data_IF_582733216375
#
_entry.id   IF_582733216375
#
_cell.length_a   1.000
_cell.length_b   1.000
_cell.length_c   1.000
_cell.angle_alpha   90.00
_cell.angle_beta   90.00
_cell.angle_gamma   90.00
#
_symmetry.space_group_name_H-M   'P 1'
#
loop_
_entity.id
_entity.type
_entity.pdbx_description
1 polymer ?
#
# COMPACT_ATOMS: atom_id res chain seq x y z
N UNK A 1 11.99 23.94 23.16
CA UNK A 1 11.77 22.96 22.18
C UNK A 1 10.02 22.88 21.80
N UNK A 2 10.05 23.02 20.51
CA UNK A 2 8.51 22.63 19.43
C UNK A 2 7.60 21.60 20.01
N UNK A 3 6.41 21.76 19.51
CA UNK A 3 5.70 20.66 19.79
C UNK A 3 6.02 19.07 18.49
N UNK A 4 6.55 19.45 17.43
CA UNK A 4 7.07 18.78 16.32
C UNK A 4 8.41 18.35 16.93
N UNK A 5 9.23 19.31 17.17
CA UNK A 5 10.69 17.78 18.20
C UNK A 5 10.20 17.59 19.02
N UNK A 6 9.34 17.33 20.03
CA UNK A 6 8.96 16.53 21.07
C UNK A 6 8.21 15.47 20.25
N UNK A 7 7.24 15.47 18.80
CA UNK A 7 6.80 14.20 18.43
C UNK A 7 7.91 13.32 17.91
N UNK A 8 9.28 14.12 17.32
CA UNK A 8 9.85 13.36 16.25
C UNK A 8 10.80 12.59 17.72
N UNK A 9 11.14 13.49 18.48
CA UNK A 9 12.29 12.35 19.48
C UNK A 9 11.04 11.47 20.42
N UNK A 10 9.82 11.52 20.76
CA UNK A 10 9.03 10.18 20.45
C UNK A 10 8.86 9.07 19.92
N UNK A 11 8.78 9.58 18.58
CA UNK A 11 8.72 8.68 17.74
C UNK A 11 10.25 7.60 17.32
N UNK A 12 11.14 8.62 17.62
CA UNK A 12 12.23 7.78 17.22
C UNK A 12 12.88 7.04 18.55
N UNK A 13 12.63 7.47 19.94
CA UNK A 13 12.81 6.49 20.83
C UNK A 13 12.39 5.33 20.88
N UNK A 14 10.62 5.96 20.30
CA UNK A 14 9.57 4.16 20.43
C UNK A 14 9.80 3.03 18.87
N UNK A 15 10.60 3.84 18.12
CA UNK A 15 11.28 2.83 17.03
C UNK A 15 12.25 2.01 17.64
N UNK A 16 13.22 2.78 18.35
CA UNK A 16 14.57 1.89 19.23
C UNK A 16 14.21 1.15 20.06
N UNK A 17 12.95 1.31 20.76
CA UNK A 17 12.51 0.58 22.21
C UNK A 17 11.50 -1.03 21.60
N UNK A 18 11.12 0.04 20.22
CA UNK A 18 10.77 -1.59 19.37
C UNK A 18 11.89 -2.72 18.34
N UNK A 19 13.01 -1.81 19.09
CA UNK A 19 13.51 -2.89 18.01
C UNK A 19 13.94 -2.65 16.61
N UNK A 20 13.31 -1.42 16.00
CA UNK A 20 12.92 -1.42 14.28
C UNK A 20 14.14 -0.63 13.55
N UNK A 21 15.15 -0.08 14.55
CA UNK A 21 16.29 0.60 14.41
C UNK A 21 17.59 -0.07 15.84
N UNK A 22 18.53 -0.12 15.18
CA UNK A 22 20.04 -0.35 15.85
C UNK A 22 20.24 1.44 16.52
N UNK A 23 21.26 1.33 17.29
CA UNK A 23 21.78 2.43 17.77
C UNK A 23 22.15 3.51 16.61
N UNK A 24 22.52 3.23 15.63
CA UNK A 24 22.97 4.17 14.39
C UNK A 24 21.76 3.61 13.39
N UNK A 25 20.86 2.99 13.25
CA UNK A 25 20.47 2.86 11.80
C UNK A 25 19.25 3.86 12.07
N UNK A 26 19.04 4.21 10.84
CA UNK A 26 17.19 4.90 10.55
C UNK A 26 17.64 6.13 10.71
N UNK A 27 16.65 7.26 10.27
CA UNK A 27 16.19 8.16 10.32
C UNK A 27 14.70 8.61 10.16
N UNK A 28 14.13 9.34 10.29
CA UNK A 28 13.07 10.15 10.57
C UNK A 28 12.94 11.89 10.04
N UNK A 29 12.22 12.19 9.36
CA UNK A 29 11.67 13.00 8.96
C UNK A 29 9.81 13.86 8.55
N UNK A 30 9.89 15.12 8.98
CA UNK A 30 8.46 15.61 8.97
C UNK A 30 8.38 16.65 8.24
N UNK A 31 7.65 17.05 7.35
CA UNK A 31 7.16 18.07 6.71
C UNK A 31 6.62 19.67 7.39
N UNK A 32 7.28 20.04 7.65
CA UNK A 32 6.85 21.56 8.45
C UNK A 32 6.43 22.32 7.46
N UNK A 33 6.43 22.67 6.44
CA UNK A 33 5.66 24.03 5.57
C UNK A 33 5.51 23.41 4.44
N UNK A 34 5.40 24.02 3.36
CA UNK A 34 5.36 24.46 1.71
C UNK A 34 6.54 23.57 1.00
N UNK A 35 7.83 23.96 1.98
CA UNK A 35 9.17 23.74 1.21
C UNK A 35 10.08 23.69 2.37
N UNK A 36 9.63 23.23 3.25
CA UNK A 36 10.52 23.08 4.44
C UNK A 36 10.41 22.01 5.51
N UNK A 37 11.60 21.03 5.83
CA UNK A 37 11.18 19.86 6.44
C UNK A 37 11.99 19.73 8.13
N UNK A 38 11.71 19.48 8.95
CA UNK A 38 12.34 18.54 9.82
C UNK A 38 13.01 17.48 9.60
N UNK A 39 14.18 17.15 9.69
CA UNK A 39 14.64 15.77 9.76
C UNK A 39 15.84 15.44 11.02
N UNK A 40 16.43 14.12 10.64
CA UNK A 40 17.35 13.32 11.81
C UNK A 40 18.37 14.59 11.03
N UNK A 41 19.51 14.43 12.31
CA UNK A 41 20.72 15.02 11.50
C UNK A 41 21.44 13.39 11.59
N UNK A 42 23.12 14.07 10.88
CA UNK A 42 23.75 12.78 10.56
C UNK A 42 24.62 12.29 11.75
N UNK A 43 24.01 10.85 11.74
CA UNK A 43 24.71 10.37 13.02
C UNK A 43 23.68 10.79 14.35
N UNK A 44 22.36 10.87 14.44
CA UNK A 44 21.74 11.14 15.29
C UNK A 44 21.20 10.06 15.66
N UNK A 45 21.65 9.55 16.79
CA UNK A 45 21.02 8.16 17.60
C UNK A 45 19.50 8.32 17.58
N UNK A 46 18.82 7.65 17.20
CA UNK A 46 17.62 7.70 17.36
C UNK A 46 16.85 7.59 18.88
N UNK A 47 17.79 6.40 19.84
CA UNK A 47 17.30 6.13 20.64
C UNK A 47 17.54 7.10 22.12
N UNK A 48 18.27 8.26 21.49
CA UNK A 48 19.04 9.83 22.62
C UNK A 48 18.62 10.84 21.78
N UNK A 49 17.47 10.80 20.85
CA UNK A 49 17.10 12.10 20.10
C UNK A 49 16.85 13.16 21.25
N UNK A 50 17.57 14.60 20.84
CA UNK A 50 17.49 15.77 21.66
C UNK A 50 17.27 16.72 20.36
N UNK A 51 16.68 17.89 20.86
CA UNK A 51 16.07 19.42 20.08
C UNK A 51 17.76 19.45 19.04
N UNK A 52 18.77 19.18 19.87
CA UNK A 52 20.02 19.92 18.89
C UNK A 52 20.22 18.70 17.39
N UNK A 53 19.85 17.52 17.55
CA UNK A 53 19.92 16.07 16.88
C UNK A 53 18.79 16.55 15.79
N UNK A 54 17.95 17.36 15.55
CA UNK A 54 16.94 17.80 14.87
C UNK A 54 17.59 19.23 13.17
N UNK A 55 17.36 18.41 12.48
CA UNK A 55 17.84 19.79 11.36
C UNK A 55 16.69 19.96 10.17
N UNK A 56 16.32 21.23 10.66
CA UNK A 56 15.76 22.07 9.07
C UNK A 56 16.38 22.39 7.85
N UNK A 57 15.62 21.69 6.76
CA UNK A 57 15.98 21.77 5.98
C UNK A 57 15.31 22.55 5.05
N UNK A 58 15.59 23.12 3.71
CA UNK A 58 14.62 23.70 2.72
C UNK A 58 14.72 22.58 1.86
N UNK A 59 13.92 22.93 0.13
CA UNK A 59 13.47 21.74 -0.31
C UNK A 59 14.66 21.20 -1.28
N UNK A 60 15.55 21.84 -1.43
CA UNK A 60 16.98 21.34 -1.73
C UNK A 60 17.92 20.35 -1.10
N UNK A 61 17.38 20.17 0.30
CA UNK A 61 18.31 19.30 1.96
C UNK A 61 19.22 20.40 2.03
N UNK A 62 19.22 21.67 1.95
CA UNK A 62 20.52 22.44 2.42
C UNK A 62 19.67 23.39 4.06
N UNK A 63 20.28 22.51 5.14
CA UNK A 63 20.25 23.32 6.32
C UNK A 63 19.84 24.62 6.61
N UNK A 64 18.98 25.36 7.01
CA UNK A 64 18.81 26.54 7.41
C UNK A 64 19.74 26.82 8.67
N UNK A 65 20.44 26.55 9.56
CA UNK A 65 21.61 26.37 10.54
C UNK A 65 22.49 25.88 9.45
N UNK A 66 23.53 26.45 9.00
CA UNK A 66 25.48 26.02 8.21
C UNK A 66 26.06 25.34 9.12
N UNK A 67 26.20 25.36 10.44
CA UNK A 67 26.92 24.48 11.10
C UNK A 67 25.94 23.39 11.36
N UNK A 68 24.99 23.19 11.02
CA UNK A 68 23.83 21.34 11.01
C UNK A 68 24.34 20.74 9.73
N UNK A 69 24.45 19.50 9.76
CA UNK A 69 24.58 18.73 8.83
C UNK A 69 23.32 17.60 9.12
N UNK A 70 22.40 17.45 8.04
CA UNK A 70 21.25 16.49 7.94
C UNK A 70 21.78 15.49 7.68
N UNK A 71 20.58 14.51 7.38
CA UNK A 71 20.99 12.65 7.29
C UNK A 71 21.70 13.08 6.11
N UNK A 72 22.30 11.42 5.74
CA UNK A 72 22.99 11.25 4.82
C UNK A 72 21.79 10.87 3.46
N UNK A 73 20.68 10.58 4.22
CA UNK A 73 19.41 9.75 3.46
C UNK A 73 18.08 11.14 2.74
N UNK A 74 18.91 12.34 3.27
CA UNK A 74 18.30 13.42 2.90
C UNK A 74 17.77 13.39 1.55
N UNK A 75 17.96 12.97 0.54
CA UNK A 75 17.80 12.95 -1.00
C UNK A 75 16.60 11.82 -1.30
N UNK A 76 16.36 10.50 -0.75
CA UNK A 76 15.51 9.84 -0.55
C UNK A 76 14.53 10.66 0.13
N UNK A 77 14.05 11.19 1.68
CA UNK A 77 13.51 11.85 2.06
C UNK A 77 12.74 12.66 0.94
N UNK A 78 13.39 14.05 0.75
CA UNK A 78 13.09 14.75 -0.51
C UNK A 78 12.44 14.29 -1.71
N UNK A 79 13.07 12.86 -2.17
CA UNK A 79 12.15 12.07 -3.39
C UNK A 79 10.79 11.68 -3.09
N UNK A 80 10.38 10.94 -1.80
CA UNK A 80 9.59 11.07 -1.52
C UNK A 80 8.30 12.12 -1.14
N UNK A 81 9.00 13.33 -0.86
CA UNK A 81 8.24 14.14 -0.79
C UNK A 81 7.45 15.04 -1.53
N UNK A 82 8.62 14.82 -2.48
CA UNK A 82 8.01 15.69 -4.04
C UNK A 82 7.39 14.75 -4.68
N UNK A 83 7.43 13.45 -4.84
CA UNK A 83 6.71 12.27 -5.44
C UNK A 83 5.11 12.14 -4.87
N UNK A 84 5.00 12.53 -2.95
CA UNK A 84 3.80 11.95 -2.75
C UNK A 84 3.50 12.67 -2.33
N UNK A 85 2.38 12.71 -1.94
CA UNK A 85 1.23 13.62 -0.67
C UNK A 85 1.87 13.44 0.77
N UNK A 86 3.18 12.51 1.08
CA UNK A 86 3.21 12.21 2.18
C UNK A 86 3.45 13.65 3.51
N UNK A 87 3.34 13.29 4.58
CA UNK A 87 3.64 14.28 5.66
C UNK A 87 4.55 14.44 6.63
N UNK A 88 5.12 12.68 6.54
CA UNK A 88 5.78 12.19 7.55
C UNK A 88 6.74 10.96 6.49
N UNK A 89 7.91 10.63 7.19
CA UNK A 89 8.57 9.62 6.38
C UNK A 89 9.67 9.05 7.45
N UNK A 90 9.34 7.53 7.46
CA UNK A 90 10.10 6.64 8.91
C UNK A 90 11.21 5.90 7.55
N UNK A 91 12.30 5.81 7.54
CA UNK A 91 13.35 5.13 7.13
C UNK A 91 14.03 4.26 8.65
N UNK A 92 14.15 2.52 8.39
CA UNK A 92 14.31 2.11 9.56
C UNK A 92 14.61 0.64 8.89
N UNK A 93 15.15 -0.12 9.97
CA UNK A 93 16.05 -1.49 9.96
C UNK A 93 15.20 -2.26 10.57
N UNK A 94 14.33 -2.95 10.41
CA UNK A 94 13.78 -3.77 11.17
C UNK A 94 13.97 -5.20 10.68
N UNK A 95 14.70 -5.60 12.10
CA UNK A 95 16.02 -7.15 11.60
C UNK A 95 14.94 -8.19 10.76
N UNK A 96 14.06 -8.52 11.21
CA UNK A 96 13.21 -9.91 10.78
C UNK A 96 13.15 -9.31 9.17
N UNK A 97 12.34 -7.88 8.59
CA UNK A 97 12.09 -7.54 7.67
C UNK A 97 13.70 -7.91 6.90
N UNK A 98 14.96 -7.20 7.38
CA UNK A 98 16.27 -6.72 6.39
C UNK A 98 16.26 -8.31 6.19
N UNK A 99 16.30 -9.36 7.42
CA UNK A 99 16.90 -10.81 6.85
C UNK A 99 16.22 -11.35 5.82
N UNK A 100 14.37 -11.41 5.80
CA UNK A 100 13.40 -11.53 5.24
C UNK A 100 13.64 -11.29 3.67
N UNK A 101 14.39 -10.09 3.82
CA UNK A 101 14.57 -9.38 2.27
C UNK A 101 15.57 -9.83 1.48
N UNK A 102 16.83 -10.52 1.80
CA UNK A 102 18.26 -11.06 1.31
C UNK A 102 18.02 -12.53 0.13
N UNK A 103 16.45 -12.93 0.73
CA UNK A 103 15.96 -14.41 0.07
C UNK A 103 14.57 -13.82 -0.92
N UNK A 104 13.72 -12.58 -1.12
CA UNK A 104 12.93 -12.57 -1.46
C UNK A 104 12.70 -11.65 -2.19
N UNK A 105 11.97 -11.42 -3.06
CA UNK A 105 11.53 -10.47 -4.23
C UNK A 105 10.26 -9.21 -3.48
N UNK A 106 8.96 -9.87 -3.28
CA UNK A 106 8.41 -9.15 -2.26
C UNK A 106 7.75 -9.98 -1.08
N UNK A 107 7.09 -9.32 -0.42
CA UNK A 107 6.59 -9.79 0.77
C UNK A 107 4.87 -9.98 0.46
N UNK A 108 4.44 -11.20 1.17
CA UNK A 108 3.09 -11.22 1.06
C UNK A 108 2.42 -11.39 2.56
N UNK A 109 1.37 -10.56 2.81
CA UNK A 109 0.66 -10.75 4.00
C UNK A 109 0.33 -11.76 4.51
N UNK A 110 0.33 -12.88 5.49
CA UNK A 110 -1.06 -13.82 5.94
C UNK A 110 -1.80 -13.71 6.66
N UNK A 111 -2.17 -12.30 7.27
CA UNK A 111 -3.19 -12.12 8.42
C UNK A 111 -4.19 -10.92 7.50
N UNK A 112 -5.71 -10.84 7.97
CA UNK A 112 -6.07 -10.31 7.36
C UNK A 112 -5.35 -8.46 7.36
N UNK A 113 -5.30 -7.79 8.74
CA UNK A 113 -5.58 -6.89 9.23
C UNK A 113 -3.94 -6.24 8.19
N UNK A 114 -2.87 -7.00 8.14
CA UNK A 114 -1.79 -6.88 7.62
C UNK A 114 -1.94 -6.38 6.36
N UNK A 115 -2.40 -7.38 5.27
CA UNK A 115 -3.44 -7.61 3.89
C UNK A 115 -4.38 -6.36 3.59
N UNK A 116 -4.57 -5.75 4.71
CA UNK A 116 -5.54 -4.57 4.18
C UNK A 116 -4.80 -3.49 4.19
N UNK A 117 -3.84 -3.05 5.28
CA UNK A 117 -3.50 -1.88 6.02
C UNK A 117 -1.81 -1.81 4.80
N UNK A 118 -1.18 -2.83 4.57
CA UNK A 118 0.32 -2.69 3.87
C UNK A 118 0.13 -3.56 2.53
N UNK A 119 -0.76 -4.80 2.70
CA UNK A 119 -1.08 -5.38 1.13
C UNK A 119 0.42 -5.91 0.83
N UNK A 120 0.89 -6.56 -0.34
CA UNK A 120 2.12 -7.00 -0.63
C UNK A 120 3.10 -6.07 -1.49
N UNK A 121 4.21 -5.83 -0.16
CA UNK A 121 5.02 -5.23 0.03
C UNK A 121 6.46 -5.39 -1.07
N UNK A 122 6.94 -4.70 -1.95
CA UNK A 122 7.60 -4.68 -2.82
C UNK A 122 9.05 -4.96 -2.23
N UNK A 123 9.99 -5.63 -2.60
CA UNK A 123 11.86 -5.26 -2.17
C UNK A 123 12.45 -4.79 -3.62
N UNK A 124 13.26 -3.78 -2.90
CA UNK A 124 13.62 -3.33 -4.29
C UNK A 124 15.38 -3.56 -3.76
N UNK A 125 15.91 -3.98 -5.51
CA UNK A 125 17.06 -4.04 -4.86
C UNK A 125 18.18 -3.30 -4.38
N UNK A 126 19.00 -2.76 -3.62
CA UNK A 126 19.84 -1.93 -3.08
C UNK A 126 21.56 -2.31 -3.20
N UNK A 127 22.30 -1.38 -3.45
CA UNK A 127 23.35 -1.62 -3.86
C UNK A 127 24.65 -1.08 -3.16
N UNK A 128 23.92 -0.17 -2.83
CA UNK A 128 24.52 0.91 -2.14
C UNK A 128 23.97 1.08 -0.38
N UNK A 129 25.16 1.54 0.78
CA UNK A 129 25.16 1.68 1.35
C UNK A 129 24.28 3.13 2.03
N UNK A 130 24.17 4.12 1.16
CA UNK A 130 23.15 4.86 1.23
C UNK A 130 22.03 4.78 0.07
N UNK A 131 20.69 5.14 -0.23
CA UNK A 131 19.48 5.29 -1.16
C UNK A 131 19.80 5.74 -2.54
N UNK A 132 20.32 5.31 -3.99
CA UNK A 132 21.08 6.01 -4.53
C UNK A 132 19.54 6.60 -5.95
N UNK A 133 18.84 5.26 -6.01
CA UNK A 133 17.73 4.96 -6.60
C UNK A 133 16.25 5.17 -5.92
N UNK A 134 16.29 6.98 -5.88
CA UNK A 134 14.97 7.50 -5.20
C UNK A 134 14.02 7.46 -5.84
N UNK A 135 13.90 7.18 -7.34
CA UNK A 135 12.57 7.55 -8.25
C UNK A 135 12.00 6.07 -8.33
N UNK A 136 12.65 5.26 -8.31
CA UNK A 136 11.90 3.77 -8.12
C UNK A 136 11.19 3.47 -6.67
N UNK A 137 11.93 4.09 -5.48
CA UNK A 137 11.51 4.05 -4.24
C UNK A 137 9.64 4.62 -4.24
N UNK A 138 9.99 5.83 -4.76
CA UNK A 138 8.89 6.64 -4.98
C UNK A 138 7.42 6.09 -5.67
N UNK A 139 8.10 5.62 -7.21
CA UNK A 139 7.36 4.71 -7.66
C UNK A 139 6.29 3.89 -6.83
N UNK A 140 7.13 2.85 -6.46
CA UNK A 140 6.71 2.13 -5.52
C UNK A 140 5.53 3.01 -4.23
N UNK A 141 6.17 3.58 -3.67
CA UNK A 141 5.60 4.71 -2.86
C UNK A 141 4.26 5.59 -3.39
N UNK A 142 3.88 4.94 -4.48
CA UNK A 142 2.96 6.04 -4.42
C UNK A 142 1.61 4.58 -4.96
N UNK A 143 2.01 3.23 -5.17
CA UNK A 143 1.09 2.39 -5.01
C UNK A 143 1.02 1.94 -3.11
N UNK A 144 1.90 1.76 -2.65
CA UNK A 144 1.46 1.75 -1.33
C UNK A 144 2.43 2.57 -0.43
N UNK A 145 2.37 2.43 1.24
CA UNK A 145 2.33 3.57 2.08
C UNK A 145 4.22 3.10 2.67
N UNK A 146 4.64 1.69 1.86
CA UNK A 146 6.14 1.28 2.22
C UNK A 146 6.60 0.27 1.44
N UNK A 147 7.95 0.03 1.76
CA UNK A 147 8.55 -0.71 0.81
C UNK A 147 10.23 -1.31 1.27
N UNK A 148 10.34 -2.22 0.90
CA UNK A 148 11.18 -2.95 1.56
C UNK A 148 12.71 -3.15 0.62
N UNK A 149 13.95 -2.29 0.91
CA UNK A 149 14.82 -1.97 0.33
C UNK A 149 15.38 -3.13 0.62
N UNK A 150 16.19 -4.25 -0.18
CA UNK A 150 16.88 -5.47 0.28
C UNK A 150 18.33 -4.99 0.75
N UNK A 151 18.14 -5.71 1.91
CA UNK A 151 19.59 -6.34 2.95
C UNK A 151 20.11 -4.73 3.09
N UNK A 152 18.70 -3.50 3.14
CA UNK A 152 19.53 -2.20 4.15
C UNK A 152 17.79 -1.87 4.94
N UNK A 153 16.52 -1.87 4.87
CA UNK A 153 15.80 -1.72 5.05
C UNK A 153 14.26 -1.24 5.12
N UNK A 154 13.74 -0.73 5.61
CA UNK A 154 12.28 -0.04 4.70
C UNK A 154 11.96 1.35 4.61
N UNK A 155 11.23 2.02 3.81
CA UNK A 155 11.08 3.21 3.92
C UNK A 155 9.06 3.16 4.22
N UNK A 156 8.84 4.05 4.65
CA UNK A 156 7.16 4.55 5.26
C UNK A 156 6.53 5.50 5.15
N UNK A 157 6.19 6.27 4.65
CA UNK A 157 5.40 7.15 4.21
C UNK A 157 3.93 7.37 5.17
N UNK A 158 3.57 8.64 5.95
CA UNK A 158 2.25 8.52 6.21
C UNK A 158 1.88 10.01 6.50
N UNK A 159 0.95 10.53 6.57
CA UNK A 159 0.11 11.97 7.21
C UNK A 159 1.12 12.07 8.35
N UNK A 160 1.40 11.62 9.15
CA UNK A 160 2.17 11.99 10.22
C UNK A 160 3.52 10.49 10.67
N UNK A 161 4.01 10.71 11.76
CA UNK A 161 5.07 10.41 12.14
C UNK A 161 4.79 9.02 12.33
N UNK A 162 3.19 9.00 13.07
CA UNK A 162 2.38 7.89 14.51
C UNK A 162 2.06 6.88 13.22
N UNK A 163 1.28 7.46 11.59
CA UNK A 163 1.13 6.30 10.58
C UNK A 163 2.07 5.70 9.86
N UNK A 164 3.18 6.83 9.98
CA UNK A 164 4.42 6.20 9.65
C UNK A 164 5.46 4.79 10.28
N UNK A 165 5.73 4.90 11.75
CA UNK A 165 5.60 4.20 12.72
C UNK A 165 4.51 2.83 12.86
N UNK A 166 3.64 2.94 12.50
CA UNK A 166 2.98 1.93 12.56
C UNK A 166 3.11 0.90 11.39
N UNK A 167 3.00 1.48 10.04
CA UNK A 167 3.19 0.92 8.97
C UNK A 167 4.61 0.20 9.16
N UNK A 168 5.30 0.57 10.16
CA UNK A 168 7.11 -0.38 9.97
C UNK A 168 6.79 -1.42 10.87
N UNK A 169 6.06 -0.77 11.95
CA UNK A 169 6.15 -2.22 13.31
C UNK A 169 5.19 -3.05 12.47
N UNK A 170 4.01 -2.83 11.85
CA UNK A 170 2.96 -3.62 11.58
C UNK A 170 4.15 -4.69 10.01
N UNK A 171 4.75 -4.20 9.24
CA UNK A 171 5.32 -5.14 8.62
C UNK A 171 6.58 -5.84 9.51
N UNK A 172 7.22 -5.36 10.41
CA UNK A 172 8.21 -6.09 11.28
C UNK A 172 7.13 -7.56 12.06
N UNK A 173 6.39 -6.75 12.57
CA UNK A 173 5.46 -7.88 12.89
C UNK A 173 4.79 -9.32 12.12
N UNK A 174 4.18 -8.83 11.09
CA UNK A 174 3.97 -9.42 9.79
C UNK A 174 4.56 -10.60 9.35
N UNK A 175 5.99 -10.38 9.11
CA UNK A 175 7.02 -11.29 8.44
C UNK A 175 7.17 -11.94 9.66
N UNK A 176 7.55 -11.49 11.27
CA UNK A 176 7.54 -12.63 12.29
C UNK A 176 6.31 -13.65 12.31
N UNK A 177 5.38 -12.99 12.02
CA UNK A 177 4.07 -13.87 11.73
C UNK A 177 4.52 -15.08 10.48
N UNK A 178 4.92 -14.18 9.69
CA UNK A 178 4.96 -15.45 8.61
C UNK A 178 6.42 -16.45 8.76
N UNK A 179 7.54 -16.04 9.61
CA UNK A 179 8.28 -16.84 9.63
C UNK A 179 7.94 -18.18 10.92
N UNK A 180 7.33 -17.67 11.92
CA UNK A 180 6.73 -18.70 12.62
C UNK A 180 5.53 -19.87 12.17
N UNK A 181 4.62 -19.34 10.54
CA UNK A 181 4.04 -20.21 10.15
C UNK A 181 5.20 -21.29 9.51
N UNK A 182 6.05 -20.64 8.85
CA UNK A 182 7.11 -21.89 8.26
C UNK A 182 7.75 -22.67 9.15
N UNK A 183 8.12 -22.26 10.18
CA UNK A 183 8.60 -23.29 11.54
C UNK A 183 7.96 -25.30 11.81
N UNK A 184 6.46 -24.34 11.70
CA UNK A 184 5.24 -25.03 11.99
C UNK A 184 4.86 -26.31 10.52
N UNK A 185 5.35 -26.31 9.41
CA UNK A 185 5.14 -27.24 8.55
C UNK A 185 3.73 -26.92 8.00
N UNK A 186 3.05 -25.95 8.11
CA UNK A 186 1.85 -25.86 7.48
C UNK A 186 1.92 -25.09 5.54
N UNK A 187 1.50 -25.69 4.67
CA UNK A 187 1.64 -25.73 3.71
C UNK A 187 0.27 -25.52 3.11
N UNK A 188 -0.34 -24.45 3.87
CA UNK A 188 -1.66 -23.22 2.66
C UNK A 188 -0.80 -22.79 1.14
N UNK A 189 -0.46 -23.58 0.92
CA UNK A 189 -0.51 -22.64 -0.93
C UNK A 189 -2.18 -22.59 -1.36
N UNK A 190 -2.31 -21.24 -1.40
CA UNK A 190 -3.27 -20.89 -2.34
C UNK A 190 -3.47 -21.59 -3.80
N UNK A 191 -3.94 -21.95 -4.61
CA UNK A 191 -4.02 -21.93 -5.75
C UNK A 191 -4.00 -21.58 -6.50
N UNK A 192 -2.86 -21.52 -7.11
CA UNK A 192 -2.66 -20.20 -8.53
C UNK A 192 -3.80 -20.46 -9.61
N UNK A 193 -3.78 -19.11 -9.54
CA UNK A 193 -5.54 -18.80 -10.77
C UNK A 193 -4.53 -18.96 -12.31
N UNK A 194 -5.75 -19.98 -13.07
CA UNK A 194 -5.24 -19.79 -14.81
C UNK A 194 -5.33 -18.52 -15.18
N UNK A 195 -4.22 -18.42 -15.86
CA UNK A 195 -4.21 -17.35 -16.55
C UNK A 195 -5.30 -17.19 -17.62
N UNK A 196 -6.02 -16.01 -17.82
CA UNK A 196 -6.93 -15.93 -18.88
C UNK A 196 -6.54 -15.01 -20.24
N UNK A 197 -6.35 -15.35 -21.24
CA UNK A 197 -6.65 -14.66 -22.46
C UNK A 197 -7.44 -13.81 -23.48
N UNK A 198 -6.92 -12.82 -23.67
CA UNK A 198 -8.47 -12.37 -24.50
C UNK A 198 -8.61 -12.21 -25.52
N UNK A 199 -9.67 -12.58 -26.11
CA UNK A 199 -9.58 -13.06 -27.90
C UNK A 199 -8.75 -12.60 -28.70
N UNK A 200 -8.55 -11.47 -28.91
CA UNK A 200 -7.38 -11.25 -29.25
C UNK A 200 -6.27 -10.67 -29.27
N UNK A 201 -5.69 -10.96 -27.77
CA UNK A 201 -4.44 -11.45 -27.20
C UNK A 201 -4.21 -10.12 -27.18
N UNK A 202 -4.88 -9.03 -26.99
CA UNK A 202 -3.84 -7.30 -26.89
C UNK A 202 -4.77 -7.20 -25.09
N UNK A 203 -5.32 -7.51 -24.67
CA UNK A 203 -6.15 -7.39 -23.75
C UNK A 203 -7.59 -6.20 -23.87
N UNK A 204 -8.42 -6.10 -23.05
CA UNK A 204 -9.72 -5.12 -23.18
C UNK A 204 -9.29 -4.06 -22.62
N UNK A 205 -9.93 -2.81 -23.11
CA UNK A 205 -10.14 -1.67 -22.64
C UNK A 205 -10.56 -1.51 -21.16
N UNK A 206 -10.22 -0.87 -19.95
CA UNK A 206 -10.53 -0.65 -19.06
C UNK A 206 -12.26 -0.28 -18.80
N UNK A 207 -12.89 -1.00 -18.03
CA UNK A 207 -13.78 -0.85 -18.12
C UNK A 207 -15.07 -0.49 -19.28
N UNK A 208 -14.51 -1.10 -20.70
CA UNK A 208 -15.41 -0.75 -21.57
C UNK A 208 -16.77 -1.84 -21.55
N UNK A 209 -17.68 -2.13 -22.70
CA UNK A 209 -18.50 -3.47 -21.93
C UNK A 209 -18.30 -4.54 -22.39
N UNK A 210 -17.59 -4.90 -23.22
CA UNK A 210 -16.60 -5.96 -23.48
C UNK A 210 -15.58 -6.77 -22.15
N UNK A 211 -15.06 -5.94 -21.63
CA UNK A 211 -14.89 -5.97 -20.34
C UNK A 211 -15.43 -6.07 -19.12
N UNK A 212 -16.79 -5.33 -19.01
CA UNK A 212 -17.77 -5.70 -18.00
C UNK A 212 -18.35 -7.07 -18.48
N UNK A 213 -18.40 -7.54 -19.60
CA UNK A 213 -19.19 -8.67 -19.82
C UNK A 213 -18.02 -9.91 -19.04
N UNK A 214 -16.83 -9.39 -19.71
CA UNK A 214 -15.50 -10.84 -19.16
C UNK A 214 -15.68 -10.62 -17.76
N UNK A 215 -15.96 -9.49 -17.27
CA UNK A 215 -15.74 -9.77 -15.86
C UNK A 215 -17.06 -10.27 -15.28
N UNK A 216 -18.02 -10.47 -15.64
CA UNK A 216 -19.23 -10.78 -15.15
C UNK A 216 -19.63 -12.38 -14.98
N UNK A 217 -18.63 -12.50 -16.62
CA UNK A 217 -18.75 -14.28 -16.65
C UNK A 217 -17.77 -14.93 -15.99
N UNK A 218 -16.77 -14.18 -15.88
CA UNK A 218 -15.66 -14.85 -15.26
C UNK A 218 -16.10 -14.92 -13.38
N UNK A 219 -16.66 -13.89 -12.89
CA UNK A 219 -17.32 -14.71 -12.14
C UNK A 219 -18.49 -15.39 -11.91
N UNK A 220 -19.14 -15.85 -12.58
CA UNK A 220 -19.83 -16.45 -12.53
C UNK A 220 -19.86 -17.78 -13.08
N UNK A 221 -19.00 -18.11 -13.66
CA UNK A 221 -18.07 -19.18 -13.70
C UNK A 221 -17.60 -19.70 -12.41
N UNK A 222 -17.35 -19.34 -11.72
CA UNK A 222 -16.09 -19.61 -10.78
C UNK A 222 -17.24 -20.20 -9.49
N UNK A 223 -16.65 -21.49 -9.11
CA UNK A 223 -18.08 -22.31 -7.79
C UNK A 223 -17.59 -21.70 -7.05
N UNK A 224 -16.36 -21.37 -6.64
CA UNK A 224 -15.86 -20.48 -5.42
C UNK A 224 -16.58 -19.41 -4.91
N UNK A 225 -16.90 -18.26 -6.12
CA UNK A 225 -17.54 -17.32 -6.13
C UNK A 225 -18.73 -17.69 -5.77
N UNK A 226 -19.90 -18.36 -6.59
CA UNK A 226 -20.98 -18.70 -5.90
C UNK A 226 -21.41 -19.22 -4.82
N UNK A 227 -20.53 -20.13 -4.28
CA UNK A 227 -20.78 -20.78 -3.43
C UNK A 227 -20.46 -19.72 -2.13
N UNK A 228 -19.59 -18.72 -2.30
CA UNK A 228 -19.47 -17.07 -1.22
C UNK A 228 -20.50 -16.38 -1.11
N UNK A 229 -21.20 -16.07 -2.16
CA UNK A 229 -21.96 -14.97 -2.58
C UNK A 229 -23.25 -16.14 -1.94
N UNK A 230 -23.60 -16.92 -2.46
CA UNK A 230 -24.76 -17.68 -1.78
C UNK A 230 -24.87 -17.78 -0.30
N UNK A 231 -23.84 -18.21 0.29
CA UNK A 231 -23.56 -18.55 1.62
C UNK A 231 -24.06 -16.89 2.45
N UNK A 232 -23.25 -15.31 1.66
CA UNK A 232 -23.58 -14.51 2.23
C UNK A 232 -24.43 -13.87 2.03
N UNK A 233 -25.81 -14.33 1.44
CA UNK A 233 -26.78 -14.12 0.68
C UNK A 233 -26.57 -12.61 0.03
N UNK A 234 -25.71 -12.46 -0.44
CA UNK A 234 -25.12 -11.36 -1.48
C UNK A 234 -26.11 -10.62 -3.06
N UNK A 235 -26.86 -10.05 -2.33
CA UNK A 235 -27.99 -9.43 -2.77
C UNK A 235 -27.96 -7.82 -2.40
N UNK A 236 -27.28 -6.86 -3.67
CA UNK A 236 -27.19 -5.54 -3.56
C UNK A 236 -26.25 -5.24 -5.08
N UNK A 237 -26.35 -3.92 -5.33
CA UNK A 237 -25.49 -3.30 -6.13
C UNK A 237 -24.56 -2.54 -6.50
N UNK A 238 -23.37 -2.65 -7.43
CA UNK A 238 -22.21 -1.91 -6.99
C UNK A 238 -21.96 -0.85 -8.48
N UNK A 239 -21.73 -0.20 -8.41
CA UNK A 239 -21.44 0.99 -9.12
C UNK A 239 -20.20 1.24 -9.16
N UNK A 240 -19.47 1.00 -9.85
CA UNK A 240 -17.87 0.69 -10.62
C UNK A 240 -17.22 2.32 -11.32
N UNK A 241 -17.21 2.93 -10.79
CA UNK A 241 -16.88 4.05 -12.12
C UNK A 241 -15.06 4.76 -12.20
N UNK A 242 -15.02 4.84 -13.31
CA UNK A 242 -13.78 5.84 -13.61
C UNK A 242 -13.97 7.29 -14.08
N UNK A 243 -13.35 7.72 -13.30
CA UNK A 243 -13.46 9.42 -12.74
C UNK A 243 -13.08 10.12 -13.85
N UNK A 244 -12.95 9.51 -15.03
CA UNK A 244 -12.51 9.97 -16.58
C UNK A 244 -13.00 9.95 -17.41
N UNK A 245 -14.24 8.64 -17.17
CA UNK A 245 -15.22 8.78 -17.90
C UNK A 245 -16.84 9.46 -17.59
N UNK A 246 -17.68 9.25 -18.54
CA UNK A 246 -18.98 10.17 -18.18
C UNK A 246 -20.00 8.53 -17.82
N UNK A 247 -19.35 7.21 -18.44
CA UNK A 247 -19.97 5.89 -17.73
C UNK A 247 -19.78 4.87 -17.41
N UNK A 248 -20.46 5.38 -15.75
CA UNK A 248 -20.13 4.25 -14.56
C UNK A 248 -20.47 3.35 -15.33
N UNK A 249 -20.57 1.47 -14.37
CA UNK A 249 -21.38 0.84 -14.65
C UNK A 249 -22.02 -0.17 -13.34
N UNK A 250 -23.09 -0.42 -13.27
CA UNK A 250 -23.60 -1.05 -12.27
C UNK A 250 -23.84 -2.51 -12.35
N UNK A 251 -23.48 -2.51 -11.30
CA UNK A 251 -23.52 -4.70 -11.41
C UNK A 251 -24.28 -5.39 -10.61
N UNK A 252 -25.59 -5.66 -10.50
CA UNK A 252 -26.50 -6.19 -9.83
C UNK A 252 -26.02 -8.13 -9.07
N UNK A 253 -26.18 -7.73 -8.20
CA UNK A 253 -26.07 -8.94 -7.04
C UNK A 253 -27.10 -9.74 -6.93
N UNK A 254 -27.54 -10.99 -7.07
CA UNK A 254 -28.62 -12.01 -6.81
C UNK A 254 -28.06 -13.09 -6.50
N UNK A 255 -28.63 -13.12 -4.98
CA UNK A 255 -28.42 -14.63 -4.73
C UNK A 255 -26.69 -15.81 -4.77
N UNK A 256 -25.68 -15.02 -4.87
CA UNK A 256 -24.74 -15.56 -5.95
C UNK A 256 -24.64 -15.73 -6.68
N UNK A 257 -25.24 -14.95 -7.68
CA UNK A 257 -25.01 -14.75 -9.36
C UNK A 257 -25.14 -13.03 -9.50
N UNK A 258 -24.15 -12.60 -10.75
CA UNK A 258 -24.18 -11.33 -11.45
C UNK A 258 -25.31 -11.24 -12.14
N UNK A 259 -26.25 -10.67 -11.99
CA UNK A 259 -27.64 -10.91 -12.97
C UNK A 259 -27.73 -10.08 -13.83
N UNK A 260 -27.07 -9.05 -13.71
CA UNK A 260 -27.53 -7.47 -14.71
C UNK A 260 -26.27 -6.40 -14.43
N UNK A 261 -26.07 -6.07 -15.69
CA UNK A 261 -25.00 -5.12 -15.91
C UNK A 261 -25.95 -3.39 -16.22
N UNK A 262 -25.48 -2.96 -16.16
CA UNK A 262 -26.65 -1.50 -16.33
C UNK A 262 -25.35 -0.28 -16.56
N UNK A 263 -25.68 0.58 -17.73
CA UNK A 263 -24.82 1.79 -17.65
C UNK A 263 -25.51 2.86 -16.96
N UNK A 264 -24.73 3.29 -16.08
CA UNK A 264 -25.24 4.79 -15.47
C UNK A 264 -24.80 3.87 -13.59
N UNK A 265 -24.73 5.14 -12.95
CA UNK A 265 -24.14 5.18 -11.63
C UNK A 265 -25.38 4.82 -10.23
N UNK A 266 -26.15 4.20 -10.92
CA UNK A 266 -27.54 3.94 -9.79
C UNK A 266 -27.45 2.71 -8.45
N UNK A 267 -26.02 2.27 -8.29
CA UNK A 267 -26.28 1.59 -7.50
C UNK A 267 -26.02 1.46 -5.82
N UNK A 268 -26.14 0.98 -5.08
CA UNK A 268 -26.32 1.07 -3.32
C UNK A 268 -24.79 1.71 -3.16
N UNK A 269 -23.84 0.99 -3.48
CA UNK A 269 -22.66 0.89 -3.63
C UNK A 269 -21.76 1.63 -4.99
N UNK A 270 -21.09 3.11 -4.78
CA UNK A 270 -20.67 3.23 -5.47
C UNK A 270 -19.22 3.49 -4.92
N UNK A 271 -18.29 2.99 -6.16
CA UNK A 271 -16.59 2.88 -5.80
C UNK A 271 -16.29 3.69 -7.30
N UNK A 272 -15.21 4.56 -7.06
CA UNK A 272 -14.96 5.53 -7.58
C UNK A 272 -13.10 5.52 -7.58
N UNK A 273 -12.68 5.84 -9.03
CA UNK A 273 -11.55 5.69 -8.85
C UNK A 273 -11.05 6.81 -10.11
N UNK A 274 -9.43 7.01 -10.03
CA UNK A 274 -9.11 6.99 -11.62
C UNK A 274 -8.35 6.03 -12.30
N UNK A 275 -7.92 6.32 -13.61
CA UNK A 275 -7.72 5.50 -14.31
C UNK A 275 -6.37 4.53 -14.00
N UNK A 276 -5.39 5.23 -13.66
CA UNK A 276 -4.42 4.96 -13.03
C UNK A 276 -4.55 3.86 -11.83
N UNK A 277 -5.16 4.23 -11.37
CA UNK A 277 -5.47 3.49 -10.23
C UNK A 277 -6.77 1.78 -10.21
N UNK A 278 -7.45 2.17 -10.90
CA UNK A 278 -7.58 0.90 -11.35
C UNK A 278 -7.38 -0.03 -12.48
N UNK A 279 -5.97 0.78 -13.16
CA UNK A 279 -5.36 0.27 -14.16
C UNK A 279 -4.18 -0.70 -12.68
N UNK A 280 -4.00 0.11 -12.07
CA UNK A 280 -2.77 -0.88 -11.16
C UNK A 280 -3.26 -1.75 -10.41
N UNK A 281 -4.25 -1.86 -10.11
CA UNK A 281 -5.48 -3.30 -9.52
C UNK A 281 -5.67 -4.38 -10.65
N UNK A 282 -6.00 -3.90 -11.52
CA UNK A 282 -6.16 -5.04 -12.30
C UNK A 282 -4.69 -5.56 -12.59
N UNK A 283 -3.81 -5.14 -12.85
CA UNK A 283 -2.70 -5.50 -13.23
C UNK A 283 -1.56 -5.64 -12.04
N UNK A 284 -2.63 -6.15 -11.24
CA UNK A 284 -2.41 -6.77 -9.53
C UNK A 284 -0.77 -5.74 -9.01
N UNK A 285 -0.80 -4.74 -9.06
CA UNK A 285 0.05 -3.65 -8.71
C UNK A 285 -0.23 -3.34 -6.87
N UNK A 286 -1.52 -3.38 -6.99
CA UNK A 286 -2.02 -2.79 -5.71
C UNK A 286 -3.62 -3.45 -5.45
N UNK A 287 -3.64 -3.69 -4.18
CA UNK A 287 -5.12 -4.75 -3.79
C UNK A 287 -6.07 -3.38 -3.75
N UNK A 288 -7.38 -3.89 -4.31
CA UNK A 288 -8.36 -3.01 -4.46
C UNK A 288 -8.96 -2.93 -3.23
N UNK A 289 -8.53 -3.07 -1.94
CA UNK A 289 -9.25 -2.39 -0.49
C UNK A 289 -8.06 -1.68 0.20
N UNK A 290 -6.98 -2.03 -0.07
CA UNK A 290 -5.80 -0.71 -0.02
C UNK A 290 -6.15 0.24 -0.61
N UNK A 291 -6.32 0.09 -2.03
CA UNK A 291 -6.20 1.33 -2.82
C UNK A 291 -7.54 2.13 -2.01
N UNK A 292 -8.99 1.55 -1.91
CA UNK A 292 -9.66 2.25 -0.89
C UNK A 292 -9.59 2.77 0.36
N UNK A 293 -8.93 2.10 1.61
CA UNK A 293 -8.51 2.71 2.95
C UNK A 293 -7.10 4.06 1.99
N UNK A 294 -6.55 3.71 1.24
CA UNK A 294 -5.30 4.94 0.97
C UNK A 294 -6.27 5.97 0.06
N UNK A 295 -7.49 5.96 0.08
CA UNK A 295 -8.21 7.16 -0.98
C UNK A 295 -8.14 6.95 -2.13
N UNK A 296 -7.53 6.07 -2.98
CA UNK A 296 -7.44 6.07 -3.94
C UNK A 296 -8.77 5.62 -4.97
N UNK A 297 -9.31 4.50 -4.43
CA UNK A 297 -10.50 4.31 -4.70
C UNK A 297 -11.27 4.76 -3.51
N UNK A 298 -12.49 5.72 -3.83
CA UNK A 298 -13.86 6.37 -2.79
C UNK A 298 -14.66 5.80 -3.09
N UNK A 299 -15.42 5.26 -2.10
CA UNK A 299 -16.30 4.80 -1.69
C UNK A 299 -17.56 5.98 -1.64
N UNK A 300 -18.15 6.12 -2.94
CA UNK A 300 -19.16 7.68 -2.93
C UNK A 300 -20.28 7.57 -2.31
N UNK A 301 -20.94 6.15 -2.04
CA UNK A 301 -22.26 6.11 -2.29
C UNK A 301 -22.83 5.12 -1.23
N UNK A 302 -22.97 4.74 -0.21
CA UNK A 302 -23.15 3.40 0.32
C UNK A 302 -22.04 3.24 1.89
N UNK A 303 -22.59 2.49 2.89
CA UNK A 303 -21.52 2.56 3.82
C UNK A 303 -20.56 0.99 4.32
N UNK A 304 -19.12 1.64 4.65
CA UNK A 304 -18.08 0.49 4.25
C UNK A 304 -18.54 -0.80 5.12
N UNK A 305 -19.38 -0.75 6.35
CA UNK A 305 -19.32 -1.45 7.33
C UNK A 305 -21.06 -2.55 6.48
N UNK A 306 -21.50 -2.26 5.65
CA UNK A 306 -22.46 -3.03 4.99
C UNK A 306 -21.58 -3.89 3.70
N UNK A 307 -21.03 -3.05 3.39
CA UNK A 307 -19.95 -3.68 1.84
C UNK A 307 -18.89 -4.48 2.82
N UNK A 308 -18.87 -4.61 3.70
CA UNK A 308 -17.49 -5.53 4.66
C UNK A 308 -18.23 -6.69 4.93
N UNK A 309 -19.83 -7.22 4.79
CA UNK A 309 -20.29 -8.44 5.42
C UNK A 309 -20.36 -9.63 4.22
N UNK A 310 -20.21 -8.29 3.27
CA UNK A 310 -19.99 -9.31 1.51
C UNK A 310 -17.99 -9.44 1.25
N UNK A 311 -17.67 -9.17 2.19
CA UNK A 311 -16.17 -9.27 1.93
C UNK A 311 -15.09 -10.21 0.58
N UNK A 312 -15.59 -11.96 1.72
CA UNK A 312 -15.16 -12.83 0.85
C UNK A 312 -15.39 -12.93 -0.78
N UNK A 313 -17.13 -12.98 -0.84
CA UNK A 313 -16.99 -12.96 -2.39
C UNK A 313 -16.83 -11.87 -3.04
N UNK A 314 -16.75 -10.40 -2.64
CA UNK A 314 -16.10 -9.41 -3.36
C UNK A 314 -14.37 -9.56 -3.54
N UNK A 315 -14.26 -9.82 -2.49
CA UNK A 315 -12.54 -10.38 -2.55
C UNK A 315 -12.04 -11.38 -3.52
N UNK A 316 -13.19 -12.17 -3.61
CA UNK A 316 -13.12 -13.39 -4.37
C UNK A 316 -13.27 -12.64 -5.87
N UNK A 317 -14.54 -12.29 -6.17
CA UNK A 317 -14.55 -11.47 -7.72
C UNK A 317 -13.48 -10.90 -8.06
N UNK A 318 -12.59 -9.54 -7.31
CA UNK A 318 -11.76 -9.10 -7.48
C UNK A 318 -10.27 -9.82 -8.11
N UNK A 319 -10.61 -11.24 -7.21
CA UNK A 319 -9.42 -12.05 -7.53
C UNK A 319 -9.57 -12.35 -8.87
N UNK A 320 -10.58 -12.80 -9.28
CA UNK A 320 -10.75 -13.40 -10.53
C UNK A 320 -10.94 -12.15 -11.75
N UNK A 321 -11.29 -11.06 -11.99
CA UNK A 321 -11.21 -9.88 -12.39
C UNK A 321 -9.32 -9.46 -12.90
N UNK A 322 -8.86 -9.85 -11.83
CA UNK A 322 -7.28 -9.02 -11.74
C UNK A 322 -6.96 -10.53 -13.18
N UNK A 323 -7.29 -11.85 -12.98
CA UNK A 323 -7.44 -12.82 -14.12
C UNK A 323 -7.33 -12.32 -15.53
N UNK A 324 -8.39 -11.01 -15.75
CA UNK A 324 -8.52 -10.62 -17.23
C UNK A 324 -7.89 -9.37 -17.45
N UNK A 325 -6.95 -9.77 -18.88
CA UNK A 325 -5.81 -8.89 -19.40
C UNK A 325 -6.73 -7.50 -19.63
N UNK A 326 -5.95 -6.17 -19.21
CA UNK A 326 -6.13 -4.90 -19.92
C UNK A 326 -5.19 -4.35 -20.57
N UNK A 327 -5.12 -3.64 -21.58
CA UNK A 327 -4.98 -2.86 -22.50
C UNK A 327 -4.55 -0.92 -22.06
#
# INVERSE_FOLDING_TARGET
MSRLEREMIHWGNLLFERRLVSGWGGNISRRIGKERFLITGQHAPLAFLTAKDLVRIDRNGRPVKKTQRASSETPLHLAVYKGTDAKAVIHAHPPMVLAFSLSHKSFAPISFEEKYTIGEVSILPQETPTVTETQRVVEELRLRPIVILQGHGTVALGKDLEEAFLLTDLLEEAVHCQFYKSEKGSTGAYPESKSFEAPDGNGYVLFSEEHMAALIDRANEDPQFQSQATEANLTTTLTLHLEDTDIPWTVHFERGKITRLEAGGTGEFVISGKREWWEAIFQRRIDPFLATQQGKLKLKRGELWKLSQWFKPFQRAFTLWQTIPIK
#
